data_IF_491552076399
#
_entry.id   IF_491552076399
#
_cell.length_a   1.000
_cell.length_b   1.000
_cell.length_c   1.000
_cell.angle_alpha   90.00
_cell.angle_beta   90.00
_cell.angle_gamma   90.00
#
_symmetry.space_group_name_H-M   'P 1'
#
loop_
_entity.id
_entity.type
_entity.pdbx_description
1 polymer ?
#
# COMPACT_ATOMS: atom_id res chain seq x y z
N UNK A 1 -48.00 -57.53 -30.31
CA UNK A 1 -47.37 -56.55 -31.61
C UNK A 1 -46.95 -55.42 -30.33
N UNK A 2 -45.51 -55.14 -30.73
CA UNK A 2 -44.33 -54.74 -30.21
C UNK A 2 -44.63 -53.20 -29.90
N UNK A 3 -44.24 -53.03 -28.37
CA UNK A 3 -44.19 -51.39 -27.97
C UNK A 3 -43.14 -50.60 -28.42
N UNK A 4 -43.09 -49.82 -29.61
CA UNK A 4 -41.66 -48.76 -29.54
C UNK A 4 -41.72 -47.73 -28.46
N UNK A 5 -40.63 -47.89 -27.71
CA UNK A 5 -40.67 -46.73 -26.36
C UNK A 5 -40.26 -45.14 -27.89
N UNK A 6 -40.32 -43.98 -27.02
CA UNK A 6 -39.62 -42.67 -27.27
C UNK A 6 -39.03 -42.48 -26.40
N UNK A 7 -37.67 -42.62 -26.89
CA UNK A 7 -36.58 -41.41 -25.47
C UNK A 7 -36.31 -40.55 -26.03
N UNK A 8 -36.86 -39.43 -25.63
CA UNK A 8 -36.36 -38.27 -25.56
C UNK A 8 -35.28 -37.87 -25.22
N UNK A 9 -34.10 -37.39 -25.44
CA UNK A 9 -33.28 -36.71 -25.62
C UNK A 9 -33.11 -35.53 -25.01
N UNK A 10 -32.99 -35.03 -23.82
CA UNK A 10 -33.00 -33.17 -23.31
C UNK A 10 -31.60 -33.14 -23.56
N UNK A 11 -30.84 -32.65 -24.76
CA UNK A 11 -29.51 -32.14 -24.46
C UNK A 11 -29.72 -30.50 -24.10
N UNK A 12 -29.45 -30.76 -23.01
CA UNK A 12 -28.93 -29.48 -21.62
C UNK A 12 -27.91 -28.61 -22.29
N UNK A 13 -27.99 -27.91 -23.47
CA UNK A 13 -26.94 -27.03 -23.12
C UNK A 13 -26.41 -26.16 -22.11
N UNK A 14 -25.35 -26.26 -21.48
CA UNK A 14 -24.91 -25.53 -20.20
C UNK A 14 -24.12 -24.67 -21.37
N UNK A 15 -24.86 -23.48 -20.78
CA UNK A 15 -24.14 -22.01 -21.42
C UNK A 15 -23.33 -21.87 -20.21
N UNK A 16 -22.24 -22.07 -20.74
CA UNK A 16 -20.61 -21.51 -20.08
C UNK A 16 -20.32 -19.93 -20.52
N UNK A 17 -20.56 -19.41 -19.92
CA UNK A 17 -20.87 -17.66 -19.94
C UNK A 17 -19.25 -17.55 -19.60
N UNK A 18 -18.46 -17.22 -20.30
CA UNK A 18 -17.13 -16.91 -20.16
C UNK A 18 -16.97 -16.09 -19.04
N UNK A 19 -16.46 -15.85 -17.61
CA UNK A 19 -16.08 -14.95 -16.83
C UNK A 19 -15.19 -13.88 -17.36
N UNK A 20 -15.92 -12.87 -18.40
CA UNK A 20 -14.55 -12.20 -18.86
C UNK A 20 -14.25 -11.11 -17.57
N UNK A 21 -13.13 -11.40 -17.47
CA UNK A 21 -12.23 -10.57 -16.95
C UNK A 21 -11.90 -9.35 -17.58
N UNK A 22 -12.57 -8.12 -17.35
CA UNK A 22 -12.69 -7.19 -17.91
C UNK A 22 -11.48 -6.25 -17.85
N UNK A 23 -10.57 -6.42 -18.51
CA UNK A 23 -9.86 -5.54 -18.35
C UNK A 23 -9.54 -3.46 -18.15
N UNK A 24 -9.24 -3.33 -17.53
CA UNK A 24 -9.20 -1.71 -17.48
C UNK A 24 -8.65 -1.39 -18.62
N UNK A 25 -9.90 -0.16 -19.00
CA UNK A 25 -9.64 0.67 -20.59
C UNK A 25 -8.92 2.17 -19.68
N UNK A 26 -8.29 2.51 -20.67
CA UNK A 26 -7.41 3.91 -20.65
C UNK A 26 -7.87 4.96 -21.46
N UNK A 27 -7.81 5.82 -21.76
CA UNK A 27 -6.96 6.83 -20.37
C UNK A 27 -7.91 6.61 -19.38
N UNK A 28 -7.53 6.46 -18.36
CA UNK A 28 -8.08 5.65 -16.80
C UNK A 28 -7.83 7.38 -15.86
N UNK A 29 -9.12 7.74 -15.58
CA UNK A 29 -9.01 8.74 -14.00
C UNK A 29 -9.31 8.02 -12.81
N UNK A 30 -8.73 8.28 -11.99
CA UNK A 30 -8.91 8.02 -10.21
C UNK A 30 -9.10 9.32 -9.74
N UNK A 31 -9.54 8.81 -8.34
CA UNK A 31 -9.32 9.93 -7.14
C UNK A 31 -8.30 9.55 -6.39
N UNK A 32 -7.09 9.85 -5.98
CA UNK A 32 -6.39 9.44 -5.03
C UNK A 32 -6.58 9.76 -3.74
N UNK A 33 -5.69 8.95 -2.65
CA UNK A 33 -5.98 9.58 -1.31
C UNK A 33 -5.84 10.91 -0.75
N UNK A 34 -5.26 11.73 -1.67
CA UNK A 34 -4.77 12.79 -1.37
C UNK A 34 -6.07 13.53 -2.06
N UNK A 35 -7.21 13.05 -2.17
CA UNK A 35 -8.30 13.63 -2.61
C UNK A 35 -7.99 14.09 -4.61
N UNK A 36 -7.03 14.01 -4.86
CA UNK A 36 -7.06 14.73 -6.68
C UNK A 36 -7.20 13.34 -7.71
N UNK A 37 -7.77 14.31 -8.65
CA UNK A 37 -8.19 13.04 -9.92
C UNK A 37 -6.79 13.21 -10.65
N UNK A 38 -6.09 12.07 -10.91
CA UNK A 38 -5.15 11.52 -11.46
C UNK A 38 -5.00 10.92 -12.66
N UNK A 39 -4.73 11.17 -13.99
CA UNK A 39 -5.26 10.42 -15.20
C UNK A 39 -4.12 9.91 -15.76
N UNK A 40 -4.36 8.61 -16.08
CA UNK A 40 -3.27 7.86 -16.66
C UNK A 40 -3.61 7.60 -18.23
N UNK A 41 -2.76 8.06 -19.25
CA UNK A 41 -3.13 7.48 -20.46
C UNK A 41 -2.89 6.23 -20.63
N UNK A 42 -2.43 5.21 -20.16
CA UNK A 42 -1.83 3.67 -20.17
C UNK A 42 -2.05 2.96 -18.96
N UNK A 43 -2.10 1.50 -18.73
CA UNK A 43 -1.21 0.45 -17.78
C UNK A 43 -0.11 1.08 -17.52
N UNK A 44 -0.05 1.66 -16.56
CA UNK A 44 1.74 2.00 -15.77
C UNK A 44 2.88 0.89 -15.91
N UNK A 45 3.60 0.95 -16.87
CA UNK A 45 5.42 -0.18 -17.23
C UNK A 45 6.19 0.57 -16.45
N UNK A 46 6.39 1.93 -16.16
CA UNK A 46 7.74 2.71 -15.64
C UNK A 46 7.44 3.31 -14.08
N UNK A 47 7.37 2.60 -13.09
CA UNK A 47 6.93 3.25 -11.71
C UNK A 47 8.12 3.67 -10.87
N UNK A 48 8.01 4.69 -10.24
CA UNK A 48 8.66 4.99 -9.30
C UNK A 48 8.22 4.78 -7.99
N UNK A 49 8.96 3.66 -6.97
CA UNK A 49 8.39 3.68 -5.34
C UNK A 49 8.85 4.96 -4.57
N UNK A 50 8.02 5.39 -4.32
CA UNK A 50 8.88 6.80 -3.34
C UNK A 50 9.07 5.93 -2.19
N UNK A 51 8.42 5.17 -1.20
CA UNK A 51 8.37 4.22 -0.42
C UNK A 51 8.65 2.93 -0.44
N UNK A 52 9.79 2.50 -0.43
CA UNK A 52 10.53 0.92 -1.38
C UNK A 52 9.46 -0.17 -0.12
N UNK A 53 8.57 0.12 0.69
CA UNK A 53 7.82 -0.96 1.24
C UNK A 53 6.69 -1.08 0.56
N UNK A 54 6.02 -0.39 -0.51
CA UNK A 54 5.11 -0.27 -1.46
C UNK A 54 5.69 -1.25 -2.29
N UNK A 55 6.86 -2.29 -2.29
CA UNK A 55 6.49 -3.18 -3.12
C UNK A 55 6.23 -4.58 -2.57
N UNK A 56 5.81 -4.32 -1.48
CA UNK A 56 4.59 -5.48 -0.44
C UNK A 56 3.49 -5.71 -0.98
N UNK A 57 3.11 -4.57 -1.61
CA UNK A 57 1.56 -4.10 -2.19
C UNK A 57 1.81 -4.26 -3.61
N UNK A 58 2.74 -4.28 -4.35
CA UNK A 58 3.34 -4.83 -5.94
C UNK A 58 3.38 -6.46 -5.92
N UNK A 59 3.68 -6.53 -5.07
CA UNK A 59 3.58 -8.34 -4.53
C UNK A 59 2.67 -9.10 -4.60
N UNK A 60 1.93 -8.00 -3.99
CA UNK A 60 0.24 -8.71 -3.92
C UNK A 60 -0.13 -8.55 -5.21
N UNK A 61 -0.26 -7.49 -5.87
CA UNK A 61 -0.91 -7.43 -7.42
C UNK A 61 0.03 -8.38 -8.45
N UNK A 62 1.21 -7.79 -8.19
CA UNK A 62 1.92 -8.51 -9.57
C UNK A 62 2.57 -9.87 -9.04
N UNK A 63 2.20 -10.67 -8.83
CA UNK A 63 2.60 -11.94 -7.87
C UNK A 63 3.83 -12.74 -8.67
N UNK A 64 3.24 -12.31 -10.18
CA UNK A 64 4.72 -13.11 -10.99
C UNK A 64 6.08 -12.55 -10.41
N UNK A 65 6.05 -11.12 -10.36
CA UNK A 65 7.19 -10.52 -10.01
C UNK A 65 6.69 -9.03 -10.02
N UNK A 66 6.92 -8.78 -8.41
CA UNK A 66 6.64 -6.83 -7.89
C UNK A 66 7.34 -6.07 -8.60
N UNK A 67 8.74 -6.84 -9.49
CA UNK A 67 9.29 -5.39 -9.86
C UNK A 67 9.54 -5.06 -11.25
N UNK A 68 8.51 -5.59 -12.25
CA UNK A 68 8.24 -6.61 -13.41
C UNK A 68 8.19 -4.65 -14.19
N UNK A 69 7.91 -3.70 -13.02
CA UNK A 69 7.50 -2.03 -13.24
C UNK A 69 8.37 -1.22 -13.07
N UNK A 70 9.25 -1.84 -12.01
CA UNK A 70 9.90 -0.66 -11.21
C UNK A 70 11.09 -0.58 -12.09
N UNK A 71 11.52 1.15 -12.40
CA UNK A 71 12.56 1.47 -12.92
C UNK A 71 13.25 2.64 -11.66
N UNK A 72 12.56 3.00 -10.63
CA UNK A 72 13.42 3.78 -9.53
C UNK A 72 12.81 3.03 -8.20
N UNK A 73 13.32 3.12 -7.16
CA UNK A 73 12.70 2.97 -5.73
C UNK A 73 13.73 4.09 -4.65
N UNK A 74 12.76 4.22 -3.89
CA UNK A 74 13.83 4.35 -2.14
C UNK A 74 13.89 3.48 -1.36
N UNK A 75 14.84 2.26 -1.97
CA UNK A 75 15.59 0.58 -1.15
C UNK A 75 15.54 0.79 0.48
N UNK A 76 14.41 1.34 1.43
CA UNK A 76 15.01 1.08 2.73
C UNK A 76 15.29 -0.30 3.57
N UNK A 77 14.33 -1.49 2.56
CA UNK A 77 14.52 -2.79 2.94
C UNK A 77 16.22 -3.12 3.04
N UNK A 78 16.86 -2.39 2.02
CA UNK A 78 18.35 -3.12 1.93
C UNK A 78 19.21 -2.27 3.17
N UNK A 79 18.34 -1.34 3.87
CA UNK A 79 19.16 -0.73 5.63
C UNK A 79 18.61 -1.65 6.51
N UNK A 80 16.88 -1.35 6.60
CA UNK A 80 16.09 -1.59 7.93
C UNK A 80 15.70 -2.97 8.10
N UNK A 81 15.14 -3.53 7.00
CA UNK A 81 14.94 -4.74 6.38
C UNK A 81 15.78 -5.95 5.99
N UNK A 82 17.26 -6.05 6.25
CA UNK A 82 17.96 -7.05 5.48
C UNK A 82 17.24 -8.29 4.88
N UNK A 83 17.15 -9.22 5.71
CA UNK A 83 16.35 -10.51 5.92
C UNK A 83 15.30 -10.69 4.45
N UNK A 84 14.15 -9.17 4.47
CA UNK A 84 13.27 -9.50 3.73
C UNK A 84 13.41 -9.16 2.43
N UNK A 85 14.93 -8.42 2.23
CA UNK A 85 15.57 -8.08 1.38
C UNK A 85 16.38 -9.11 0.40
N UNK A 86 17.03 -10.17 1.40
CA UNK A 86 18.13 -11.42 0.87
C UNK A 86 16.77 -12.18 0.10
N UNK A 87 15.82 -11.95 0.88
CA UNK A 87 14.36 -13.44 0.68
C UNK A 87 13.60 -12.67 -0.93
N UNK A 88 13.87 -11.45 -0.55
CA UNK A 88 13.27 -10.82 -2.38
C UNK A 88 14.10 -11.14 -3.67
N UNK A 89 15.35 -10.66 -3.20
CA UNK A 89 16.68 -10.22 -4.02
C UNK A 89 16.83 -11.89 -4.54
N UNK A 90 16.55 -12.87 -3.79
CA UNK A 90 16.44 -14.42 -4.49
C UNK A 90 15.79 -14.84 -5.06
N UNK A 91 14.64 -14.68 -5.21
CA UNK A 91 13.59 -15.06 -5.79
C UNK A 91 13.48 -14.01 -7.13
N UNK A 92 13.91 -12.83 -6.89
CA UNK A 92 14.09 -12.03 -8.13
C UNK A 92 15.14 -11.35 -8.22
N UNK A 93 16.57 -11.73 -8.58
CA UNK A 93 17.89 -11.27 -8.64
C UNK A 93 17.64 -9.60 -9.49
N UNK A 94 16.56 -9.84 -10.48
CA UNK A 94 17.04 -8.73 -11.06
C UNK A 94 16.96 -7.42 -10.05
N UNK A 95 16.24 -7.50 -9.55
CA UNK A 95 15.90 -6.31 -8.26
C UNK A 95 17.09 -5.32 -7.62
N UNK A 96 18.21 -6.39 -8.04
CA UNK A 96 19.26 -5.90 -7.52
C UNK A 96 19.65 -4.45 -8.63
N UNK A 97 18.90 -4.53 -9.79
CA UNK A 97 19.82 -3.14 -11.42
C UNK A 97 18.82 -2.27 -11.09
N UNK A 98 17.59 -2.29 -10.02
CA UNK A 98 16.63 -1.23 -10.24
C UNK A 98 17.55 0.07 -9.53
N UNK A 99 17.23 1.59 -9.79
CA UNK A 99 17.95 2.27 -9.67
C UNK A 99 17.38 2.91 -8.04
N UNK A 100 18.48 2.82 -7.14
CA UNK A 100 17.83 3.20 -5.60
C UNK A 100 18.08 4.22 -5.49
N UNK A 101 17.07 5.18 -5.46
CA UNK A 101 16.85 6.95 -5.48
C UNK A 101 17.70 7.57 -3.87
N UNK A 102 17.90 6.49 -3.37
CA UNK A 102 18.52 7.14 -2.07
C UNK A 102 17.69 8.09 -1.49
N UNK A 103 16.49 8.54 -1.54
CA UNK A 103 15.46 9.32 -0.76
C UNK A 103 15.82 9.09 0.42
N UNK A 104 16.30 10.44 0.97
CA UNK A 104 16.47 10.72 2.42
C UNK A 104 15.34 11.72 2.82
N UNK A 105 15.28 11.45 4.12
CA UNK A 105 14.39 12.28 4.75
C UNK A 105 13.87 13.36 4.66
N UNK A 106 15.26 13.73 4.18
CA UNK A 106 15.85 15.31 3.51
C UNK A 106 15.21 15.64 2.41
N UNK A 107 14.92 15.07 1.69
CA UNK A 107 13.99 15.30 0.31
C UNK A 107 15.17 15.31 -1.05
N UNK A 108 16.42 15.56 -1.14
CA UNK A 108 18.20 15.45 -1.78
C UNK A 108 17.56 13.50 -2.67
N UNK A 109 17.59 14.05 -3.33
CA UNK A 109 17.50 13.16 -4.77
C UNK A 109 17.93 13.48 -5.92
N UNK A 110 18.35 12.58 -6.74
CA UNK A 110 19.23 13.09 -8.11
C UNK A 110 18.13 12.42 -8.98
N UNK A 111 16.90 13.80 -9.09
CA UNK A 111 15.78 13.41 -9.55
C UNK A 111 15.73 13.34 -11.01
N UNK A 112 17.44 13.39 -11.85
CA UNK A 112 17.61 13.61 -13.20
C UNK A 112 17.87 12.22 -13.37
N UNK A 113 18.67 11.35 -12.85
CA UNK A 113 18.82 10.19 -13.14
C UNK A 113 17.82 9.02 -12.99
N UNK A 114 16.52 9.93 -12.27
CA UNK A 114 15.30 9.30 -12.33
C UNK A 114 14.26 9.60 -13.42
N UNK A 115 14.50 10.78 -13.88
CA UNK A 115 13.79 11.43 -14.91
C UNK A 115 14.52 10.58 -16.73
N UNK A 116 15.64 10.38 -16.32
CA UNK A 116 16.46 9.29 -17.28
C UNK A 116 16.25 7.94 -17.36
N UNK A 117 15.50 7.11 -16.51
CA UNK A 117 14.45 5.97 -16.23
C UNK A 117 13.03 6.54 -17.58
N UNK A 118 13.11 7.09 -17.82
CA UNK A 118 11.73 7.74 -18.33
C UNK A 118 10.18 6.98 -17.70
N UNK A 119 9.74 7.17 -16.56
CA UNK A 119 9.09 6.92 -15.67
C UNK A 119 7.18 7.23 -16.25
N UNK A 120 6.63 6.32 -16.27
CA UNK A 120 5.17 6.39 -16.29
C UNK A 120 4.66 6.74 -15.07
N UNK A 121 4.68 6.50 -14.04
CA UNK A 121 4.02 6.57 -12.57
C UNK A 121 4.82 7.04 -11.50
N UNK A 122 4.05 7.64 -10.83
CA UNK A 122 5.11 7.73 -9.28
C UNK A 122 4.00 7.10 -7.93
N UNK A 123 4.32 5.92 -7.89
CA UNK A 123 3.40 5.87 -6.23
C UNK A 123 4.11 6.08 -5.04
N UNK A 124 3.20 7.34 -4.33
CA UNK A 124 4.12 8.08 -3.01
C UNK A 124 3.12 7.65 -1.48
N UNK A 125 3.48 7.61 -0.91
CA UNK A 125 2.87 7.41 0.40
C UNK A 125 2.27 8.88 1.08
N UNK A 126 1.16 9.17 1.14
CA UNK A 126 0.49 10.35 1.63
C UNK A 126 1.59 11.71 2.25
N UNK A 127 1.93 10.94 3.61
CA UNK A 127 2.82 11.02 4.66
C UNK A 127 3.71 11.73 3.87
N UNK A 128 4.12 11.27 2.86
CA UNK A 128 5.33 12.34 2.03
C UNK A 128 5.10 13.25 0.96
N UNK A 129 3.61 14.24 0.96
CA UNK A 129 3.35 14.99 -0.03
C UNK A 129 3.83 16.13 0.56
N UNK A 130 3.98 16.52 2.13
CA UNK A 130 4.50 17.78 2.51
C UNK A 130 6.07 17.74 1.54
N UNK A 131 7.22 16.80 1.87
CA UNK A 131 8.46 17.08 1.43
C UNK A 131 8.37 16.92 0.24
N UNK A 132 7.59 16.54 -1.34
CA UNK A 132 7.63 16.26 -2.10
C UNK A 132 7.38 17.48 -2.52
N UNK A 133 6.63 18.32 -2.37
CA UNK A 133 5.86 19.52 -2.75
C UNK A 133 7.14 20.22 -2.56
N UNK A 134 7.85 20.39 -1.02
CA UNK A 134 8.87 21.82 -0.77
C UNK A 134 10.47 21.07 -1.53
N UNK A 135 10.41 20.25 -1.85
CA UNK A 135 11.32 19.67 -2.39
C UNK A 135 11.05 20.40 -4.17
N UNK A 136 9.73 20.07 -4.55
CA UNK A 136 9.39 20.43 -6.06
C UNK A 136 9.32 19.60 -6.79
N UNK A 137 9.15 17.92 -6.13
CA UNK A 137 9.83 16.92 -6.74
C UNK A 137 8.26 17.06 -7.69
N UNK A 138 7.32 17.24 -7.22
CA UNK A 138 6.11 17.18 -7.92
C UNK A 138 5.67 17.59 -8.91
N UNK A 139 5.86 18.84 -8.64
CA UNK A 139 6.22 19.81 -9.74
C UNK A 139 6.57 19.25 -11.08
N UNK A 140 8.19 18.69 -11.35
CA UNK A 140 8.99 18.59 -11.63
C UNK A 140 8.91 17.31 -12.28
N UNK A 141 7.62 16.56 -11.76
CA UNK A 141 7.04 15.17 -12.93
C UNK A 141 6.38 15.59 -13.26
N UNK A 142 5.28 16.34 -13.04
CA UNK A 142 4.07 16.96 -13.50
C UNK A 142 4.21 17.76 -14.61
N UNK A 143 5.35 18.45 -14.67
CA UNK A 143 6.06 19.23 -16.24
C UNK A 143 6.42 17.75 -17.20
N UNK A 144 7.00 16.89 -17.07
CA UNK A 144 7.34 15.79 -17.78
C UNK A 144 5.67 14.85 -18.07
N UNK A 145 4.54 15.13 -17.77
CA UNK A 145 3.12 14.36 -17.62
C UNK A 145 3.18 13.34 -16.92
N UNK A 146 4.40 12.67 -16.25
CA UNK A 146 4.10 11.64 -15.31
C UNK A 146 3.62 12.13 -13.78
N UNK A 147 2.43 11.11 -13.98
CA UNK A 147 1.30 11.42 -12.62
C UNK A 147 2.06 11.32 -11.45
N UNK A 148 1.72 12.13 -10.05
CA UNK A 148 1.88 11.57 -9.24
C UNK A 148 0.91 10.85 -8.23
N UNK A 149 0.65 9.46 -7.77
CA UNK A 149 -0.20 9.09 -6.96
C UNK A 149 -0.48 8.69 -5.73
N UNK A 150 -1.02 9.04 -5.32
CA UNK A 150 -1.10 8.75 -3.12
C UNK A 150 -1.86 8.10 -3.35
N UNK A 151 -1.22 6.99 -2.02
CA UNK A 151 -1.62 5.86 -0.88
C UNK A 151 -1.54 6.02 0.02
N UNK A 152 -2.25 5.13 1.36
CA UNK A 152 -1.79 5.73 2.26
C UNK A 152 -2.11 4.14 3.09
N UNK A 153 -1.17 3.85 4.21
CA UNK A 153 -0.56 2.70 5.07
C UNK A 153 -0.56 3.24 6.28
N UNK A 154 -0.56 4.46 6.48
CA UNK A 154 0.54 4.92 7.87
C UNK A 154 -0.41 5.81 8.49
N UNK A 155 -0.94 6.79 7.89
CA UNK A 155 -1.59 8.52 8.82
C UNK A 155 -2.81 7.99 8.78
N UNK A 156 -4.15 7.16 8.09
CA UNK A 156 -5.28 5.88 8.82
C UNK A 156 -5.19 4.90 8.23
N UNK A 157 -4.35 3.67 8.65
CA UNK A 157 -3.86 2.81 8.48
C UNK A 157 -5.12 1.62 8.50
N UNK A 158 -5.58 1.77 9.30
CA UNK A 158 -7.13 0.73 9.85
C UNK A 158 -8.20 1.62 8.52
N UNK A 159 -8.48 2.99 7.82
CA UNK A 159 -9.42 3.74 6.63
C UNK A 159 -8.59 3.17 5.66
N UNK A 160 -7.40 3.91 5.05
CA UNK A 160 -7.10 3.49 4.20
C UNK A 160 -5.82 2.65 3.22
N UNK A 161 -5.36 1.55 3.94
CA UNK A 161 -5.19 0.31 3.48
C UNK A 161 -5.85 -0.45 1.96
N UNK A 162 -7.17 -0.89 2.72
CA UNK A 162 -8.18 -1.29 0.97
C UNK A 162 -8.29 -0.31 0.37
N UNK A 163 -8.87 0.81 0.87
CA UNK A 163 -9.05 1.62 -0.65
C UNK A 163 -7.67 2.02 -1.59
N UNK A 164 -6.54 2.02 -0.77
CA UNK A 164 -5.19 1.95 -1.52
C UNK A 164 -5.02 0.95 -2.15
N UNK A 165 -5.02 -0.49 -1.84
CA UNK A 165 -4.72 -1.54 -2.88
C UNK A 165 -5.93 -1.49 -3.72
N UNK A 166 -7.28 -0.92 -3.90
CA UNK A 166 -8.28 -1.61 -4.75
C UNK A 166 -8.25 0.19 -5.62
N UNK A 167 -7.30 1.41 -5.03
CA UNK A 167 -7.18 1.99 -6.34
C UNK A 167 -5.70 1.25 -6.84
N UNK A 168 -4.73 0.69 -6.30
CA UNK A 168 -3.72 0.13 -7.36
C UNK A 168 -3.80 -0.88 -8.48
N UNK A 169 -4.81 -1.53 -7.09
CA UNK A 169 -5.59 -2.72 -8.70
C UNK A 169 -6.09 -2.33 -9.53
N UNK A 170 -6.72 -1.05 -9.64
CA UNK A 170 -7.22 -0.33 -10.48
C UNK A 170 -6.46 0.21 -12.44
N UNK A 171 -5.23 1.23 -10.84
CA UNK A 171 -4.53 1.64 -12.11
C UNK A 171 -3.27 0.47 -12.58
N UNK A 172 -3.22 -0.31 -11.88
CA UNK A 172 -2.04 -1.58 -12.79
C UNK A 172 -3.05 -2.37 -13.36
N UNK A 173 -4.19 -2.96 -13.44
CA UNK A 173 -5.16 -3.73 -14.14
C UNK A 173 -4.70 -4.96 -13.64
N UNK A 174 -5.07 -5.01 -11.79
CA UNK A 174 -4.66 -5.94 -11.16
C UNK A 174 -6.41 -5.68 -9.95
N UNK A 175 -7.30 -5.18 -10.47
CA UNK A 175 -8.27 -5.39 -9.56
C UNK A 175 -8.89 -6.86 -8.99
N UNK A 176 -8.48 -7.98 -9.74
CA UNK A 176 -8.59 -9.54 -8.93
C UNK A 176 -7.95 -9.57 -8.24
N UNK A 177 -6.86 -9.13 -8.38
CA UNK A 177 -5.67 -9.46 -6.81
C UNK A 177 -5.99 -8.76 -5.93
N UNK A 178 -6.14 -7.19 -6.16
CA UNK A 178 -6.43 -6.06 -5.12
C UNK A 178 -7.97 -6.74 -4.46
N UNK A 179 -8.87 -7.59 -5.37
CA UNK A 179 -10.33 -7.77 -4.53
C UNK A 179 -10.15 -8.47 -3.85
N UNK A 180 -9.46 -9.89 -4.16
CA UNK A 180 -8.98 -11.03 -3.44
C UNK A 180 -8.70 -10.53 -2.04
N UNK A 181 -7.34 -9.87 -1.60
CA UNK A 181 -7.03 -9.38 -0.56
C UNK A 181 -7.72 -8.53 0.16
N UNK A 182 -8.33 -7.23 -0.58
CA UNK A 182 -8.86 -6.39 -0.21
C UNK A 182 -10.45 -6.67 0.75
N UNK A 183 -11.13 -8.05 0.28
CA UNK A 183 -12.25 -8.38 0.88
C UNK A 183 -11.84 -9.37 1.97
N UNK A 184 -10.81 -9.90 2.04
CA UNK A 184 -10.04 -10.93 3.00
C UNK A 184 -9.89 -9.62 4.24
N UNK A 185 -8.83 -8.95 3.61
CA UNK A 185 -9.13 -7.73 5.05
C UNK A 185 -9.90 -6.76 5.65
N UNK A 186 -10.78 -6.41 4.85
CA UNK A 186 -12.15 -5.62 4.88
C UNK A 186 -13.45 -6.79 6.05
N UNK A 187 -13.12 -8.19 5.94
CA UNK A 187 -13.47 -9.03 7.04
C UNK A 187 -12.78 -9.34 8.24
N UNK A 188 -11.80 -9.70 8.36
CA UNK A 188 -10.92 -9.70 9.44
C UNK A 188 -10.76 -9.16 10.14
N UNK A 189 -10.92 -7.42 9.61
CA UNK A 189 -10.76 -5.88 10.57
C UNK A 189 -12.33 -6.10 10.90
N UNK A 190 -13.74 -6.07 10.14
CA UNK A 190 -14.53 -6.25 10.79
C UNK A 190 -14.88 -7.22 11.59
N UNK A 191 -14.70 -8.21 11.67
CA UNK A 191 -14.60 -9.90 12.63
C UNK A 191 -13.80 -9.02 13.54
N UNK A 192 -12.68 -8.75 13.79
CA UNK A 192 -11.64 -8.15 15.16
C UNK A 192 -12.62 -6.89 15.80
N UNK A 193 -13.56 -5.83 15.48
CA UNK A 193 -13.84 -4.83 15.60
C UNK A 193 -15.48 -5.50 16.23
N UNK A 194 -15.93 -6.33 15.64
CA UNK A 194 -17.07 -7.02 16.67
C UNK A 194 -16.92 -7.84 17.42
N UNK A 195 -15.70 -8.18 17.97
CA UNK A 195 -15.33 -8.97 19.09
C UNK A 195 -14.69 -8.19 20.24
N UNK A 196 -14.14 -7.03 19.57
CA UNK A 196 -13.70 -5.87 20.59
C UNK A 196 -14.73 -4.91 21.24
N UNK A 197 -15.86 -4.74 20.29
CA UNK A 197 -16.90 -3.61 20.43
C UNK A 197 -17.45 -3.91 22.13
N UNK A 198 -17.67 -5.42 21.87
CA UNK A 198 -18.30 -5.53 23.77
C UNK A 198 -17.25 -5.67 24.41
N UNK A 199 -15.85 -5.17 24.32
CA UNK A 199 -14.77 -5.11 25.63
C UNK A 199 -14.95 -4.01 26.33
N UNK A 200 -15.47 -4.48 27.49
CA UNK A 200 -15.52 -2.91 28.60
C UNK A 200 -14.46 -3.37 30.08
N UNK A 201 -13.72 -2.79 30.49
CA UNK A 201 -13.32 -1.35 30.18
C UNK A 201 -12.37 -1.70 28.75
N UNK A 202 -12.38 -0.23 28.29
CA UNK A 202 -11.30 -0.76 26.84
C UNK A 202 -9.82 -0.42 27.33
N UNK A 203 -9.35 -1.30 27.13
CA UNK A 203 -7.94 -1.19 27.15
C UNK A 203 -7.27 -0.02 26.69
N UNK A 204 -6.14 0.81 27.92
CA UNK A 204 -5.04 1.12 28.05
C UNK A 204 -3.49 1.03 26.86
N UNK A 205 -3.47 1.07 25.94
CA UNK A 205 -2.26 0.38 25.24
C UNK A 205 -1.09 1.29 24.46
N UNK A 206 0.23 1.09 25.57
CA UNK A 206 0.87 2.15 24.54
C UNK A 206 1.88 0.85 23.65
N UNK A 207 2.33 1.24 22.77
CA UNK A 207 2.98 0.78 21.69
C UNK A 207 4.54 1.69 21.62
N UNK A 208 5.43 0.79 21.82
CA UNK A 208 6.98 1.46 21.74
C UNK A 208 7.43 0.81 20.41
N UNK A 209 7.33 1.99 19.21
CA UNK A 209 7.87 1.53 17.85
C UNK A 209 9.08 1.41 18.15
N UNK A 210 9.70 0.45 17.57
CA UNK A 210 11.30 0.14 17.15
C UNK A 210 11.99 0.29 18.67
N UNK A 211 10.99 -0.31 19.69
CA UNK A 211 11.76 -0.60 21.01
C UNK A 211 13.64 -1.11 20.84
N UNK A 212 14.07 -0.79 21.61
CA UNK A 212 15.36 -0.87 22.20
C UNK A 212 16.62 -0.83 21.05
N UNK A 213 15.88 0.22 19.99
CA UNK A 213 17.11 0.32 18.82
C UNK A 213 17.83 1.72 19.12
N UNK A 214 17.28 2.54 19.97
CA UNK A 214 18.37 3.35 20.96
C UNK A 214 18.24 3.85 22.72
N UNK A 215 19.38 3.71 22.98
CA UNK A 215 19.52 4.36 24.59
C UNK A 215 17.84 4.94 25.04
N UNK A 216 17.49 5.78 23.94
CA UNK A 216 16.61 6.57 24.52
C UNK A 216 15.27 6.07 24.07
N UNK A 217 14.50 5.46 25.49
CA UNK A 217 12.61 4.81 25.33
C UNK A 217 11.95 6.37 25.04
N UNK A 218 11.00 6.82 24.96
CA UNK A 218 10.40 5.62 23.76
C UNK A 218 9.29 5.99 22.23
N UNK A 219 9.97 5.34 21.54
CA UNK A 219 9.05 6.54 20.23
C UNK A 219 8.01 5.60 19.93
N UNK A 220 6.96 5.83 19.70
CA UNK A 220 5.58 6.07 19.80
C UNK A 220 5.03 6.86 19.07
N UNK A 221 3.55 6.33 18.48
CA UNK A 221 2.62 6.84 17.57
C UNK A 221 1.71 7.53 18.42
N UNK A 222 0.97 8.56 17.78
CA UNK A 222 -0.14 9.52 17.87
C UNK A 222 -1.58 8.51 16.84
N UNK A 223 -1.92 9.21 16.81
CA UNK A 223 -3.20 8.47 16.18
C UNK A 223 -2.72 7.66 14.81
N UNK A 224 -1.66 7.76 14.35
CA UNK A 224 -1.09 7.02 12.87
C UNK A 224 -0.59 5.92 13.22
N UNK A 225 0.00 5.41 12.03
CA UNK A 225 0.29 3.51 11.82
C UNK A 225 0.09 2.20 13.12
N UNK A 226 0.71 2.34 14.23
CA UNK A 226 0.89 1.43 15.61
C UNK A 226 -0.56 1.73 16.27
N UNK A 227 -0.94 3.11 16.45
CA UNK A 227 -1.17 3.64 17.32
C UNK A 227 -2.79 4.11 16.60
N UNK A 228 -3.12 3.94 15.44
CA UNK A 228 -4.48 4.33 14.17
C UNK A 228 -4.97 2.56 14.85
N UNK A 229 -4.02 2.03 14.70
CA UNK A 229 -4.53 0.14 14.82
C UNK A 229 -5.10 0.19 15.85
N UNK A 230 -4.96 0.20 16.94
CA UNK A 230 -4.85 0.21 18.67
C UNK A 230 -6.24 0.99 19.01
N UNK A 231 -6.57 2.23 18.22
CA UNK A 231 -7.73 2.74 18.31
C UNK A 231 -8.63 2.50 17.20
N UNK A 232 -8.35 2.02 15.76
CA UNK A 232 -9.57 0.80 14.87
C UNK A 232 -9.90 -0.08 15.56
N UNK A 233 -8.99 -0.98 16.72
CA UNK A 233 -9.67 -2.26 17.50
C UNK A 233 -10.61 -1.52 18.73
N UNK A 234 -10.45 -0.25 18.99
CA UNK A 234 -11.27 -0.14 20.10
C UNK A 234 -10.63 0.61 21.54
N UNK A 235 -9.36 0.10 21.48
CA UNK A 235 -8.46 0.26 22.49
C UNK A 235 -8.24 1.66 22.64
N UNK A 236 -8.08 2.66 23.89
CA UNK A 236 -7.13 3.91 23.98
C UNK A 236 -5.44 3.34 23.83
N UNK A 237 -5.48 4.15 22.59
CA UNK A 237 -3.57 4.38 22.62
C UNK A 237 -3.40 5.98 23.64
N UNK A 238 -2.17 5.21 24.17
CA UNK A 238 -1.58 6.20 25.29
C UNK A 238 -0.84 7.22 24.27
N UNK A 239 0.24 6.86 23.70
CA UNK A 239 0.93 7.76 22.65
C UNK A 239 0.03 8.72 22.18
N UNK A 240 -1.05 8.32 21.84
CA UNK A 240 -2.04 9.79 20.82
C UNK A 240 -2.49 10.80 22.27
N UNK A 241 -2.15 10.54 23.61
CA UNK A 241 -2.64 11.03 24.01
C UNK A 241 -1.33 12.23 24.98
N UNK A 242 -0.35 11.50 25.03
CA UNK A 242 1.12 12.07 24.96
C UNK A 242 1.78 12.72 23.84
N UNK A 243 1.37 12.46 22.84
CA UNK A 243 1.76 13.28 21.58
C UNK A 243 1.26 14.57 20.79
N UNK A 244 1.71 15.62 20.08
CA UNK A 244 0.66 16.81 19.66
C UNK A 244 0.94 16.31 17.82
N UNK A 245 1.20 15.01 17.86
CA UNK A 245 1.59 14.84 15.94
C UNK A 245 2.00 13.48 16.27
N UNK A 246 1.95 13.10 14.38
CA UNK A 246 1.78 11.39 14.21
C UNK A 246 2.80 10.35 14.69
N UNK A 247 3.89 10.88 15.16
CA UNK A 247 4.97 10.27 16.13
C UNK A 247 5.54 11.17 16.79
N UNK A 248 6.80 10.49 18.23
CA UNK A 248 7.80 10.77 18.51
C UNK A 248 8.08 10.17 19.76
N UNK A 249 8.66 11.16 20.62
CA UNK A 249 9.28 10.13 21.81
C UNK A 249 8.77 10.46 22.74
N UNK A 250 8.15 9.75 23.61
CA UNK A 250 7.81 10.34 25.15
C UNK A 250 9.08 9.97 26.39
N UNK A 251 8.68 10.32 27.51
CA UNK A 251 9.24 9.82 28.74
C UNK A 251 8.79 8.78 29.31
N UNK A 252 9.49 7.74 29.56
CA UNK A 252 9.22 6.37 30.44
C UNK A 252 8.21 6.58 31.31
N UNK A 253 8.32 7.68 32.56
CA UNK A 253 7.54 8.01 33.70
C UNK A 253 6.30 8.17 33.15
N UNK A 254 5.66 8.75 31.96
CA UNK A 254 4.42 9.07 31.24
C UNK A 254 3.60 7.78 30.67
N UNK A 255 4.91 6.87 29.91
CA UNK A 255 4.31 5.68 29.31
C UNK A 255 3.85 4.73 29.97
N UNK A 256 4.20 4.81 31.74
CA UNK A 256 3.72 3.70 32.42
C UNK A 256 2.52 4.53 33.15
N UNK A 257 1.63 5.12 33.18
CA UNK A 257 0.29 5.39 33.15
C UNK A 257 -0.87 5.47 32.77
#
# INVERSE_FOLDING_TARGET
MARKSVRSLLITALIATPLFSYATQYPLTVTDLDGRQVTLAKEPQRIILQDGRDIMTLALLDRDNPFKRLVAWNNLAKKQDVATWQMLKTTWPQSATILDMGFSDKGNVDLESVIARQPDLMIAQLRARPALMESGVIDKLSALHVPVLFVDYEIDPAKDTAPSIDLLGKVLNRESQAKAFTDYYRQQLQTIRQKTAAITPKANVFVEALAGNSDACCFTHGHSGWGGLVEAVGANNIGSQLLPGASGFVSLEKSSA
#
